data_IF_027229274173
#
_entry.id   IF_027229274173
#
_cell.length_a   1.000
_cell.length_b   1.000
_cell.length_c   1.000
_cell.angle_alpha   90.00
_cell.angle_beta   90.00
_cell.angle_gamma   90.00
#
_symmetry.space_group_name_H-M   'P 1'
#
loop_
_entity.id
_entity.type
_entity.pdbx_description
1 polymer ?
#
# COMPACT_ATOMS: atom_id res chain seq x y z
N UNK A 1 -5.63 -17.04 13.80
CA UNK A 1 -5.15 -16.03 12.92
C UNK A 1 -6.91 -14.90 13.22
N UNK A 2 -6.14 -13.83 13.95
CA UNK A 2 -7.03 -12.79 13.48
C UNK A 2 -8.04 -12.42 11.60
N UNK A 3 -9.12 -12.72 12.04
CA UNK A 3 -9.99 -12.85 10.75
C UNK A 3 -10.05 -10.61 10.56
N UNK A 4 -9.22 -10.53 9.78
CA UNK A 4 -9.30 -9.29 9.40
C UNK A 4 -10.67 -8.96 8.58
N UNK A 5 -11.74 -7.45 9.26
CA UNK A 5 -12.75 -7.60 8.78
C UNK A 5 -13.20 -6.46 8.46
N UNK A 6 -12.43 -5.28 9.49
CA UNK A 6 -12.53 -3.72 8.91
C UNK A 6 -10.80 -3.41 8.87
N UNK A 7 -10.91 -2.42 8.27
CA UNK A 7 -9.49 -2.06 8.36
C UNK A 7 -8.46 -1.10 10.17
N UNK A 8 -9.52 -0.97 10.84
CA UNK A 8 -8.93 -1.13 12.21
C UNK A 8 -8.17 -2.60 12.65
N UNK A 9 -8.52 -3.44 11.50
CA UNK A 9 -8.00 -4.78 11.97
C UNK A 9 -6.06 -4.76 11.81
N UNK A 10 -6.19 -3.42 10.53
CA UNK A 10 -4.92 -3.28 9.90
C UNK A 10 -3.54 -2.72 10.71
N UNK A 11 -2.51 -3.38 11.21
CA UNK A 11 -1.77 -3.09 11.91
C UNK A 11 -0.67 -1.64 11.18
N UNK A 12 -0.40 -1.72 9.78
CA UNK A 12 -0.48 -0.30 9.35
C UNK A 12 -1.04 0.48 9.60
N UNK A 13 -2.71 0.75 9.76
CA UNK A 13 -3.66 1.90 9.78
C UNK A 13 -3.65 2.09 11.51
N UNK A 14 -3.47 1.53 12.17
CA UNK A 14 -2.95 1.19 13.31
C UNK A 14 -1.70 2.31 13.79
N UNK A 15 -0.85 1.94 13.02
CA UNK A 15 0.83 2.58 13.02
C UNK A 15 0.61 4.14 12.43
N UNK A 16 -0.02 3.75 11.32
CA UNK A 16 -0.02 5.16 10.50
C UNK A 16 -1.44 6.57 11.47
N UNK A 17 -2.23 5.75 12.32
CA UNK A 17 -3.45 6.77 13.55
C UNK A 17 -2.39 6.95 14.15
N UNK A 18 -1.32 6.43 15.09
CA UNK A 18 0.12 6.57 16.28
C UNK A 18 0.60 7.96 15.23
N UNK A 19 0.74 8.02 14.37
CA UNK A 19 2.12 9.33 13.22
C UNK A 19 1.04 10.16 12.73
N UNK A 20 -0.03 10.33 12.76
CA UNK A 20 -1.41 11.34 12.28
C UNK A 20 -1.37 11.55 13.81
N UNK A 21 -1.69 10.88 15.15
CA UNK A 21 -1.51 11.64 16.54
C UNK A 21 -0.26 12.49 17.14
N UNK A 22 1.00 12.35 16.58
CA UNK A 22 2.32 12.39 16.46
C UNK A 22 2.31 13.98 15.88
N UNK A 23 2.02 13.69 14.55
CA UNK A 23 2.14 15.14 13.69
C UNK A 23 1.24 16.09 14.38
N UNK A 24 -0.14 15.93 14.43
CA UNK A 24 -1.17 16.70 14.91
C UNK A 24 -0.44 17.42 16.34
N UNK A 25 0.11 16.65 17.38
CA UNK A 25 0.99 17.37 18.60
C UNK A 25 1.58 18.07 18.43
N UNK A 26 2.39 17.52 17.60
CA UNK A 26 3.96 18.46 16.75
C UNK A 26 3.48 19.74 16.12
N UNK A 27 2.47 19.70 15.74
CA UNK A 27 2.03 20.67 14.03
C UNK A 27 0.89 21.98 15.42
N UNK A 28 0.50 21.56 16.29
CA UNK A 28 -0.42 22.80 17.80
C UNK A 28 0.42 22.81 18.62
N UNK A 29 1.89 23.34 18.56
CA UNK A 29 2.80 23.44 19.23
C UNK A 29 2.80 25.19 18.86
N UNK A 30 3.38 26.44 19.44
CA UNK A 30 3.11 27.78 19.27
C UNK A 30 4.04 28.44 17.93
N UNK A 31 4.96 27.94 17.80
CA UNK A 31 6.07 28.57 16.54
C UNK A 31 5.51 28.00 15.38
N UNK A 32 5.41 26.37 15.41
CA UNK A 32 4.95 25.36 14.18
C UNK A 32 3.50 26.04 13.60
N UNK A 33 3.01 26.02 15.20
CA UNK A 33 1.48 26.48 14.69
C UNK A 33 0.77 27.56 14.03
N UNK A 34 1.85 28.78 13.27
CA UNK A 34 1.91 29.82 12.59
C UNK A 34 2.43 29.49 11.56
N UNK A 35 3.36 28.88 10.71
CA UNK A 35 2.94 28.26 9.77
C UNK A 35 2.06 27.61 9.15
N UNK A 36 1.40 27.93 8.77
CA UNK A 36 0.07 27.18 8.06
C UNK A 36 0.36 26.23 7.29
N UNK A 37 1.60 26.93 6.03
CA UNK A 37 1.86 25.98 5.07
C UNK A 37 2.15 24.85 4.94
N UNK A 38 3.54 24.99 5.59
CA UNK A 38 4.14 23.80 6.29
C UNK A 38 3.13 22.91 7.14
N UNK A 39 2.57 23.03 8.20
CA UNK A 39 1.33 22.75 9.09
C UNK A 39 0.32 21.74 8.34
N UNK A 40 -0.04 22.35 7.39
CA UNK A 40 -1.36 22.28 6.62
C UNK A 40 -0.78 20.65 5.88
N UNK A 41 0.34 20.87 5.12
CA UNK A 41 1.29 19.89 4.12
C UNK A 41 1.32 19.25 5.11
N UNK A 42 2.00 18.64 6.01
CA UNK A 42 2.10 17.75 6.98
C UNK A 42 0.86 16.72 7.96
N UNK A 43 -0.09 17.97 7.93
CA UNK A 43 -1.04 16.80 8.54
C UNK A 43 -1.93 16.60 7.94
N UNK A 44 -2.02 16.98 6.18
CA UNK A 44 -2.79 16.63 5.38
C UNK A 44 -1.79 15.51 4.79
N UNK A 45 -0.85 15.17 4.97
CA UNK A 45 0.24 14.14 3.97
C UNK A 45 -0.17 12.94 5.39
N UNK A 46 -0.04 13.15 6.77
CA UNK A 46 -0.01 12.57 7.83
C UNK A 46 -1.63 11.67 7.70
N UNK A 47 -2.39 12.54 7.16
CA UNK A 47 -4.14 12.05 7.49
C UNK A 47 -3.90 10.90 6.05
N UNK A 48 -3.51 11.45 5.08
CA UNK A 48 -3.91 10.81 3.66
C UNK A 48 -2.70 9.26 4.12
N UNK A 49 -2.42 8.90 4.99
CA UNK A 49 -1.51 7.73 5.44
C UNK A 49 -2.88 6.96 5.92
N UNK A 50 -3.54 7.52 6.51
CA UNK A 50 -4.52 6.67 7.53
C UNK A 50 -5.53 6.74 6.43
N UNK A 51 -6.40 7.53 5.92
CA UNK A 51 -7.20 7.52 4.83
C UNK A 51 -7.30 6.40 3.81
N UNK A 52 -6.05 6.39 3.22
CA UNK A 52 -6.24 5.57 2.50
C UNK A 52 -5.61 4.40 2.11
N UNK A 53 -5.38 3.89 3.65
CA UNK A 53 -5.75 2.34 4.68
C UNK A 53 -6.96 1.86 4.30
N UNK A 54 -7.64 3.32 4.98
CA UNK A 54 -9.12 2.51 5.11
C UNK A 54 -10.39 2.36 3.55
N UNK A 55 -9.88 3.55 3.09
CA UNK A 55 -10.69 3.37 1.90
C UNK A 55 -9.79 2.38 1.07
N UNK A 56 -8.65 1.90 1.00
CA UNK A 56 -8.11 0.76 0.26
C UNK A 56 -8.69 -0.57 1.12
N UNK A 57 -8.96 -0.49 1.77
CA UNK A 57 -9.64 -1.66 2.53
C UNK A 57 -10.91 -1.86 2.46
N UNK A 58 -12.20 -1.07 1.16
CA UNK A 58 -13.20 -0.96 0.74
C UNK A 58 -13.36 -0.95 -0.22
N UNK A 59 -12.28 -1.06 -0.99
CA UNK A 59 -12.07 -1.30 -2.62
C UNK A 59 -12.54 -2.38 -3.27
N UNK A 60 -12.78 -3.80 -2.69
CA UNK A 60 -13.39 -4.73 -3.11
C UNK A 60 -12.75 -5.49 -3.64
N UNK A 61 -11.29 -5.17 -3.86
CA UNK A 61 -10.71 -5.78 -5.01
C UNK A 61 -8.72 -6.26 -4.62
N UNK A 62 -8.33 -6.70 -4.21
CA UNK A 62 -6.55 -6.62 -3.93
C UNK A 62 -5.70 -5.70 -5.24
N UNK A 63 -5.59 -5.84 -6.85
CA UNK A 63 -5.20 -4.85 -6.99
C UNK A 63 -5.75 -3.08 -7.09
N UNK A 64 -7.16 -2.97 -6.36
CA UNK A 64 -7.36 -1.67 -6.13
C UNK A 64 -6.90 -1.47 -4.69
N UNK A 65 -6.68 -2.39 -3.57
CA UNK A 65 -6.17 -1.69 -2.51
C UNK A 65 -4.63 -1.99 -2.88
N UNK A 66 -4.19 -2.66 -3.33
CA UNK A 66 -3.12 -2.35 -3.48
C UNK A 66 -2.19 -0.75 -4.34
N UNK A 67 -3.08 -0.27 -5.20
CA UNK A 67 -3.17 1.30 -5.64
C UNK A 67 -3.14 2.21 -4.33
N UNK A 68 -4.57 2.12 -3.44
CA UNK A 68 -4.63 3.08 -2.36
C UNK A 68 -3.62 2.87 -1.45
N UNK A 69 -2.90 1.74 -1.18
CA UNK A 69 -1.79 0.80 -0.22
C UNK A 69 -0.03 1.77 -0.87
N UNK A 70 -0.15 2.14 -2.52
CA UNK A 70 0.98 2.72 -2.65
C UNK A 70 0.88 4.10 -2.22
N UNK A 71 -0.56 5.05 -2.40
CA UNK A 71 -0.75 6.37 -2.26
C UNK A 71 -0.48 6.59 -0.71
N UNK A 72 -1.32 5.75 -0.01
CA UNK A 72 -0.57 5.96 1.90
C UNK A 72 0.65 6.04 2.04
N UNK A 73 1.87 4.76 1.49
CA UNK A 73 3.07 4.85 1.42
C UNK A 73 3.96 6.13 0.63
N UNK A 74 3.18 6.66 -0.35
CA UNK A 74 4.08 8.17 -0.70
C UNK A 74 3.53 9.08 0.24
N UNK A 75 2.53 9.45 0.91
CA UNK A 75 2.23 10.43 1.93
C UNK A 75 3.25 10.77 2.90
N UNK A 76 3.46 8.72 3.90
CA UNK A 76 4.41 8.55 4.55
C UNK A 76 5.89 9.40 4.41
N UNK A 77 6.23 9.00 2.96
CA UNK A 77 7.34 9.46 2.63
C UNK A 77 7.38 10.71 2.41
N UNK A 78 6.05 11.77 2.28
CA UNK A 78 6.28 13.19 2.47
C UNK A 78 6.05 13.42 3.84
N UNK A 79 5.55 12.98 4.29
CA UNK A 79 5.45 13.56 6.28
C UNK A 79 6.86 12.89 6.74
N UNK A 80 7.78 12.32 5.83
CA UNK A 80 9.39 12.23 6.07
C UNK A 80 10.46 13.06 5.86
N UNK A 81 9.91 13.78 5.01
CA UNK A 81 10.45 15.30 3.67
C UNK A 81 9.98 16.19 5.03
N UNK A 82 8.73 16.60 5.03
CA UNK A 82 8.28 17.80 5.97
C UNK A 82 8.79 17.81 7.55
N UNK A 83 8.88 16.66 8.01
CA UNK A 83 9.77 16.48 8.98
C UNK A 83 11.00 17.09 9.42
N UNK A 84 11.74 17.20 8.14
CA UNK A 84 13.29 18.02 7.93
C UNK A 84 12.95 19.12 8.06
N UNK A 85 12.16 19.70 7.05
CA UNK A 85 11.73 21.02 6.98
C UNK A 85 11.30 21.65 8.45
N UNK A 86 10.58 20.94 9.57
CA UNK A 86 10.02 21.61 10.64
C UNK A 86 11.68 21.33 11.60
N UNK A 87 12.31 20.69 11.49
CA UNK A 87 13.69 20.68 12.10
C UNK A 87 14.40 21.51 11.80
N UNK A 88 14.89 22.23 10.44
CA UNK A 88 15.52 23.26 10.06
C UNK A 88 14.98 24.68 10.31
N UNK A 89 13.59 24.73 10.48
CA UNK A 89 12.67 25.89 10.94
C UNK A 89 12.78 25.98 12.60
N UNK A 90 13.31 25.17 13.08
CA UNK A 90 13.44 24.81 14.64
C UNK A 90 12.15 24.89 15.29
N UNK A 91 11.00 24.53 14.68
CA UNK A 91 9.71 23.92 15.22
C UNK A 91 9.67 22.78 16.48
N UNK A 92 10.60 21.39 15.88
CA UNK A 92 10.97 20.32 16.31
C UNK A 92 12.36 20.13 16.51
N UNK A 93 12.38 19.34 17.65
CA UNK A 93 13.60 18.80 18.48
C UNK A 93 14.30 17.33 17.33
N UNK A 94 15.53 17.41 16.85
CA UNK A 94 16.25 15.93 16.57
C UNK A 94 15.44 15.00 17.08
N UNK A 95 15.19 14.17 18.00
CA UNK A 95 14.06 13.47 18.94
C UNK A 95 13.02 13.43 17.80
N UNK A 96 12.23 14.51 18.37
CA UNK A 96 10.92 14.84 17.83
C UNK A 96 11.06 14.05 15.89
N UNK A 97 11.82 14.90 15.76
CA UNK A 97 12.25 14.37 14.07
C UNK A 97 12.15 12.73 13.96
N UNK A 98 13.31 12.10 14.65
CA UNK A 98 13.65 10.47 14.95
C UNK A 98 12.24 9.96 15.00
N UNK A 99 11.04 10.69 15.59
CA UNK A 99 10.43 10.20 16.43
C UNK A 99 9.23 9.97 15.60
N UNK A 100 8.94 11.19 14.41
CA UNK A 100 7.87 11.01 13.62
C UNK A 100 8.39 10.71 12.15
N UNK A 101 9.81 10.44 11.88
CA UNK A 101 10.28 9.59 10.70
C UNK A 101 10.23 8.46 11.24
N UNK A 102 10.53 7.70 12.20
CA UNK A 102 10.49 6.37 12.48
C UNK A 102 8.80 5.66 12.19
N UNK A 103 8.11 6.06 12.49
CA UNK A 103 6.62 5.96 13.09
C UNK A 103 6.30 6.22 11.07
N UNK A 104 6.82 6.96 10.61
CA UNK A 104 6.59 7.08 9.20
C UNK A 104 7.22 5.83 8.58
N UNK A 105 8.87 5.45 8.65
CA UNK A 105 8.99 4.38 8.38
C UNK A 105 8.56 2.95 8.68
N UNK A 106 8.07 2.58 9.96
CA UNK A 106 7.40 1.99 10.10
C UNK A 106 5.74 1.40 10.01
N UNK A 107 4.93 2.71 9.67
CA UNK A 107 4.23 2.55 8.35
C UNK A 107 4.62 1.84 7.06
N UNK A 108 5.37 2.57 6.31
CA UNK A 108 5.76 2.09 5.16
C UNK A 108 5.85 0.87 5.27
N UNK A 109 7.08 0.41 6.56
CA UNK A 109 7.24 -1.20 6.36
C UNK A 109 6.14 -2.44 6.05
N UNK A 110 5.02 -1.69 7.19
CA UNK A 110 3.63 -2.52 7.12
C UNK A 110 3.35 -2.64 6.16
N UNK A 111 3.22 -1.62 5.45
CA UNK A 111 2.00 -1.25 3.99
C UNK A 111 2.70 -2.08 3.16
N UNK A 112 4.11 -1.86 2.66
CA UNK A 112 4.71 -3.17 1.93
C UNK A 112 4.71 -4.23 1.81
N UNK A 113 4.89 -4.87 3.40
CA UNK A 113 4.32 -6.08 3.76
C UNK A 113 2.64 -6.70 3.40
N UNK A 114 1.77 -6.01 3.76
CA UNK A 114 0.59 -6.15 2.85
C UNK A 114 0.31 -6.21 1.61
N UNK A 115 1.02 -5.13 1.36
CA UNK A 115 1.20 -5.24 -0.49
C UNK A 115 1.78 -6.50 -1.14
N UNK A 116 2.66 -6.73 -0.40
CA UNK A 116 3.45 -8.39 -1.07
C UNK A 116 2.52 -9.59 -0.52
N UNK A 117 1.91 -9.73 0.62
CA UNK A 117 0.71 -10.27 0.93
C UNK A 117 -0.44 -10.14 0.13
N UNK A 118 -1.05 -9.46 -0.53
CA UNK A 118 -2.39 -9.26 -1.59
C UNK A 118 -1.32 -9.91 -2.65
N UNK A 119 -0.73 -8.95 -3.18
CA UNK A 119 0.02 -9.98 -4.71
C UNK A 119 0.22 -11.57 -4.68
N UNK A 120 0.90 -11.76 -3.47
CA UNK A 120 0.73 -13.42 -3.39
C UNK A 120 -1.28 -14.02 -3.38
N UNK A 121 -1.84 -13.73 -2.77
CA UNK A 121 -3.21 -13.85 -3.30
C UNK A 121 -3.68 -14.16 -4.36
N UNK A 122 -3.67 -12.84 -5.22
CA UNK A 122 -3.59 -12.82 -6.71
C UNK A 122 -3.52 -14.24 -6.89
N UNK A 123 -1.87 -14.46 -7.09
CA UNK A 123 -1.34 -15.11 -8.02
C UNK A 123 -1.60 -16.81 -6.86
N UNK A 124 -2.09 -16.79 -6.20
CA UNK A 124 -2.81 -18.44 -5.84
C UNK A 124 -4.39 -18.49 -6.59
N UNK A 125 -5.32 -17.53 -6.52
CA UNK A 125 -6.17 -17.66 -7.17
C UNK A 125 -5.82 -17.85 -9.10
N UNK A 126 -5.31 -17.23 -9.30
CA UNK A 126 -4.65 -17.16 -11.12
C UNK A 126 -4.55 -19.11 -10.93
N UNK A 127 -3.53 -19.46 -10.14
CA UNK A 127 -2.67 -21.08 -10.07
C UNK A 127 -4.03 -21.61 -10.12
N UNK A 128 -5.31 -21.45 -9.68
CA UNK A 128 -6.53 -22.14 -8.87
C UNK A 128 -7.20 -22.50 -10.26
N UNK A 129 -7.82 -21.11 -10.98
CA UNK A 129 -8.32 -21.00 -12.22
C UNK A 129 -8.16 -22.09 -13.10
N UNK A 130 -6.31 -21.99 -13.57
CA UNK A 130 -5.52 -22.44 -14.32
C UNK A 130 -5.58 -23.81 -14.34
N UNK A 131 -5.80 -24.17 -13.03
CA UNK A 131 -5.79 -25.77 -12.83
C UNK A 131 -7.17 -26.13 -12.74
N UNK A 132 -7.84 -25.89 -12.75
CA UNK A 132 -9.43 -26.04 -12.99
C UNK A 132 -10.08 -26.26 -14.14
N UNK A 133 -9.19 -24.92 -15.37
CA UNK A 133 -9.81 -25.10 -16.68
C UNK A 133 -8.89 -26.07 -17.35
N UNK A 134 -7.70 -26.51 -16.62
CA UNK A 134 -6.54 -27.39 -17.66
C UNK A 134 -7.58 -28.81 -17.72
N UNK A 135 -7.99 -29.22 -16.43
CA UNK A 135 -8.70 -30.98 -16.25
C UNK A 135 -9.30 -30.94 -17.48
N UNK A 136 -10.35 -30.16 -18.13
CA UNK A 136 -11.19 -30.47 -19.12
C UNK A 136 -11.12 -29.97 -20.38
N UNK A 137 -9.86 -30.30 -21.10
CA UNK A 137 -9.38 -29.99 -22.43
C UNK A 137 -10.12 -30.98 -23.40
N UNK A 138 -10.66 -31.41 -24.10
CA UNK A 138 -11.29 -32.75 -24.91
C UNK A 138 -9.74 -32.83 -25.50
N UNK A 139 -9.13 -34.14 -25.08
CA UNK A 139 -8.33 -34.73 -26.03
C UNK A 139 -8.45 -35.12 -27.83
N UNK A 140 -8.08 -33.85 -28.26
CA UNK A 140 -7.98 -33.89 -29.53
C UNK A 140 -7.63 -35.03 -29.93
N UNK A 141 -8.22 -36.27 -30.86
CA UNK A 141 -7.48 -36.88 -31.45
C UNK A 141 -6.68 -36.95 -32.89
N UNK A 142 -5.62 -37.04 -32.73
CA UNK A 142 -4.82 -36.63 -33.76
C UNK A 142 -5.35 -37.46 -35.31
N UNK A 143 -5.70 -36.28 -35.97
CA UNK A 143 -6.06 -36.96 -37.38
C UNK A 143 -5.18 -37.34 -38.42
N UNK A 144 -5.67 -38.87 -38.78
CA UNK A 144 -4.50 -39.34 -40.05
C UNK A 144 -4.00 -38.21 -40.89
N UNK A 145 -2.64 -38.50 -40.87
CA UNK A 145 -1.44 -37.69 -41.75
C UNK A 145 -2.10 -38.67 -43.28
N UNK A 146 -2.48 -37.55 -43.78
CA UNK A 146 -2.47 -38.01 -45.60
C UNK A 146 -1.43 -37.79 -46.25
N UNK A 147 -0.41 -38.63 -46.22
CA UNK A 147 0.77 -38.54 -47.43
C UNK A 147 0.16 -37.89 -48.66
N UNK A 148 1.28 -36.91 -49.16
CA UNK A 148 0.72 -36.45 -51.16
C UNK A 148 1.42 -37.24 -51.65
N UNK A 149 0.32 -37.84 -52.97
CA UNK A 149 0.49 -38.57 -53.60
C UNK A 149 1.48 -37.54 -55.00
N UNK A 150 2.14 -37.72 -55.37
CA UNK A 150 2.74 -37.05 -56.63
C UNK A 150 1.91 -37.29 -57.95
N UNK A 151 1.83 -36.71 -58.18
CA UNK A 151 1.15 -36.62 -59.77
C UNK A 151 2.10 -35.25 -60.50
N UNK A 152 3.03 -36.47 -61.65
CA UNK A 152 3.62 -35.72 -62.74
C UNK A 152 2.58 -36.01 -64.08
N UNK A 153 2.40 -34.52 -64.22
CA UNK A 153 2.72 -34.46 -65.80
C UNK A 153 1.58 -32.92 -66.29
#
# INVERSE_FOLDING_TARGET
>A
MTKIRRFEDLICWQKARVLVNTIHRLTHRDEFSRDFRLRNQILDAAGSVMHNIAEGGDAGTDPEFIRFLKMARRSASEVQSEVYLALDRKYITDTELKQAYDQADEAKRLINGLIAYLRQGGRNNEKRISKEQGDDAPKMKKAPTVSPTTIGL
#
